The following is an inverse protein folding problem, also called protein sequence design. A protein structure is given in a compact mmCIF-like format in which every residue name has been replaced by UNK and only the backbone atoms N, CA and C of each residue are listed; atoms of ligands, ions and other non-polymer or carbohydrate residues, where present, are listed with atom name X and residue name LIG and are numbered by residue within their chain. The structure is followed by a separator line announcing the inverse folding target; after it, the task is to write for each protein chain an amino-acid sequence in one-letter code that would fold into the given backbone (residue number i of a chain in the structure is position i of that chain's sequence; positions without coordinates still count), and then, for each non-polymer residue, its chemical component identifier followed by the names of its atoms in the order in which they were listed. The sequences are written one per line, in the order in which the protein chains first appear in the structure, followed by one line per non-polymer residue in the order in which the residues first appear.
data_IF_624758779309
#
_entry.id   IF_624758779309
#
_cell.length_a   1.000
_cell.length_b   1.000
_cell.length_c   1.000
_cell.angle_alpha   90.00
_cell.angle_beta   90.00
_cell.angle_gamma   90.00
#
_symmetry.space_group_name_H-M   'P 1'
#
loop_
_entity.id
_entity.type
_entity.pdbx_description
1 polymer ?
#
# COMPACT_ATOMS: atom_id res chain seq x y z
N UNK A 1 33.92 -50.33 -11.95
CA UNK A 1 33.39 -49.20 -11.41
C UNK A 1 32.50 -48.50 -13.05
N UNK A 2 30.97 -49.50 -12.61
CA UNK A 2 30.17 -48.94 -13.41
C UNK A 2 29.57 -47.35 -12.82
N UNK A 3 29.04 -46.75 -14.43
CA UNK A 3 28.71 -45.47 -13.61
C UNK A 3 27.10 -45.56 -13.54
N UNK A 4 26.77 -45.64 -12.42
CA UNK A 4 24.48 -45.92 -12.58
C UNK A 4 24.26 -44.37 -13.22
N UNK A 5 23.69 -44.64 -14.47
CA UNK A 5 23.44 -43.56 -15.32
C UNK A 5 21.67 -43.31 -14.13
N UNK A 6 21.80 -41.88 -13.81
CA UNK A 6 20.61 -41.11 -13.16
C UNK A 6 19.59 -41.41 -14.13
N UNK A 7 18.26 -41.81 -13.77
CA UNK A 7 17.04 -42.00 -14.26
C UNK A 7 16.20 -40.58 -14.25
N UNK A 8 16.49 -39.78 -15.24
CA UNK A 8 16.16 -38.27 -15.05
C UNK A 8 14.82 -37.80 -14.50
N UNK A 9 14.72 -37.11 -13.15
CA UNK A 9 13.56 -36.49 -12.70
C UNK A 9 12.83 -36.13 -13.85
N UNK A 10 11.49 -36.37 -13.87
CA UNK A 10 10.53 -36.18 -14.66
C UNK A 10 9.87 -34.80 -14.55
N UNK A 11 10.82 -33.69 -15.79
CA UNK A 11 10.41 -32.42 -15.76
C UNK A 11 8.73 -32.30 -15.40
N UNK A 12 8.24 -31.05 -14.40
CA UNK A 12 6.92 -30.97 -13.64
C UNK A 12 6.33 -30.67 -15.36
N UNK A 13 4.87 -30.76 -15.35
CA UNK A 13 4.37 -30.84 -16.88
C UNK A 13 4.14 -29.47 -16.40
N UNK A 14 4.73 -28.75 -17.28
CA UNK A 14 4.11 -27.21 -17.32
C UNK A 14 2.02 -27.17 -17.63
N UNK A 15 1.60 -26.87 -16.65
CA UNK A 15 -0.04 -26.91 -16.70
C UNK A 15 -0.07 -25.62 -17.95
N UNK A 16 -0.67 -26.07 -19.12
CA UNK A 16 -1.65 -25.11 -20.05
C UNK A 16 -1.66 -23.80 -18.95
N UNK A 17 -1.95 -22.83 -19.12
CA UNK A 17 -2.28 -21.81 -18.32
C UNK A 17 -3.85 -21.72 -19.08
N UNK A 18 -4.40 -21.01 -18.14
CA UNK A 18 -6.00 -21.33 -18.14
C UNK A 18 -6.49 -20.07 -18.85
N UNK A 19 -5.47 -18.58 -18.51
CA UNK A 19 -5.91 -17.27 -19.08
C UNK A 19 -4.53 -17.02 -19.70
N UNK A 20 -4.56 -15.70 -20.58
CA UNK A 20 -4.03 -15.25 -21.55
C UNK A 20 -3.14 -14.16 -20.44
N UNK A 21 -1.79 -13.81 -20.92
CA UNK A 21 -0.82 -13.04 -20.40
C UNK A 21 -1.22 -11.34 -20.79
N UNK A 22 -2.38 -11.09 -21.35
CA UNK A 22 -3.01 -9.43 -21.11
C UNK A 22 -3.76 -9.50 -19.95
N UNK A 23 -3.86 -7.71 -19.83
CA UNK A 23 -4.47 -7.64 -18.86
C UNK A 23 -5.84 -7.93 -18.53
N UNK A 24 -6.21 -8.21 -19.90
CA UNK A 24 -8.19 -9.02 -19.28
C UNK A 24 -7.84 -10.80 -18.84
N UNK A 25 -6.63 -11.22 -19.15
CA UNK A 25 -6.88 -12.66 -18.86
C UNK A 25 -6.24 -13.10 -17.33
N UNK A 26 -5.48 -11.00 -17.46
CA UNK A 26 -4.71 -11.52 -15.74
C UNK A 26 -5.72 -11.12 -14.27
N UNK A 27 -6.65 -10.35 -15.23
CA UNK A 27 -7.73 -9.87 -14.31
C UNK A 27 -8.66 -10.86 -13.86
N UNK A 28 -9.00 -11.83 -14.33
CA UNK A 28 -9.46 -13.12 -14.50
C UNK A 28 -8.79 -14.05 -13.45
N UNK A 29 -7.54 -14.12 -13.75
CA UNK A 29 -7.04 -14.97 -12.92
C UNK A 29 -6.54 -14.19 -11.63
N UNK A 30 -6.83 -13.01 -10.71
CA UNK A 30 -6.77 -12.72 -9.79
C UNK A 30 -7.86 -13.02 -8.88
N UNK A 31 -8.98 -13.64 -9.65
CA UNK A 31 -10.03 -14.48 -9.30
C UNK A 31 -10.17 -15.71 -8.87
N UNK A 32 -8.77 -16.59 -9.41
CA UNK A 32 -8.36 -18.13 -9.44
C UNK A 32 -8.58 -18.48 -8.15
N UNK A 33 -8.86 -19.76 -7.56
CA UNK A 33 -9.26 -20.27 -6.56
C UNK A 33 -8.11 -21.35 -5.94
N UNK A 34 -6.83 -21.11 -6.20
CA UNK A 34 -5.66 -21.30 -6.38
C UNK A 34 -4.89 -20.03 -5.87
N UNK A 35 -4.18 -19.65 -4.57
CA UNK A 35 -3.80 -18.26 -3.86
C UNK A 35 -2.08 -18.11 -5.06
N UNK A 36 -1.68 -19.44 -5.35
CA UNK A 36 -0.26 -19.71 -5.93
C UNK A 36 -0.84 -18.82 -7.78
N UNK A 37 -1.63 -18.45 -8.29
CA UNK A 37 -2.39 -18.35 -9.84
C UNK A 37 -2.51 -16.91 -9.84
N UNK A 38 -3.12 -16.89 -7.99
CA UNK A 38 -3.82 -15.23 -8.03
C UNK A 38 -2.37 -14.34 -7.63
N UNK A 39 -1.41 -14.93 -7.04
CA UNK A 39 -0.31 -14.27 -6.45
C UNK A 39 0.92 -13.73 -7.66
N UNK A 40 0.82 -14.68 -8.87
CA UNK A 40 1.57 -14.93 -10.40
C UNK A 40 0.81 -13.89 -10.71
N UNK A 41 -0.62 -13.75 -11.24
CA UNK A 41 -1.41 -12.75 -11.48
C UNK A 41 -1.52 -11.00 -11.11
N UNK A 42 -1.12 -11.13 -9.74
CA UNK A 42 -0.64 -9.60 -9.27
C UNK A 42 0.42 -9.14 -9.65
N UNK A 43 1.46 -10.13 -9.66
CA UNK A 43 2.84 -9.60 -10.20
C UNK A 43 2.91 -9.10 -11.49
N UNK A 44 2.43 -9.95 -12.28
CA UNK A 44 2.00 -9.72 -13.77
C UNK A 44 1.62 -8.48 -14.23
N UNK A 45 0.39 -7.94 -12.99
CA UNK A 45 -0.53 -7.06 -13.04
C UNK A 45 0.25 -5.55 -12.93
N UNK A 46 1.18 -5.59 -12.13
CA UNK A 46 2.34 -4.57 -11.66
C UNK A 46 2.94 -4.01 -13.33
N UNK A 47 2.97 -4.73 -14.15
CA UNK A 47 3.42 -3.88 -15.24
C UNK A 47 2.14 -3.01 -16.37
N UNK A 48 0.98 -3.42 -16.10
CA UNK A 48 -0.50 -2.77 -16.72
C UNK A 48 -0.61 -1.73 -15.84
N UNK A 49 -0.34 0.06 -15.65
CA UNK A 49 -0.86 0.73 -15.32
C UNK A 49 -2.28 0.97 -15.20
N UNK A 50 -2.79 0.51 -15.97
CA UNK A 50 -4.50 0.58 -16.04
C UNK A 50 -5.02 -0.61 -14.69
N UNK A 51 -4.54 -1.42 -14.56
CA UNK A 51 -4.44 -2.36 -13.46
C UNK A 51 -4.84 -2.00 -12.43
N UNK A 52 -4.57 -1.04 -11.76
CA UNK A 52 -4.61 -0.42 -10.57
C UNK A 52 -5.77 -0.33 -9.41
N UNK A 53 -6.84 -0.23 -10.18
CA UNK A 53 -8.40 -0.37 -9.67
C UNK A 53 -8.35 -1.64 -9.22
N UNK A 54 -8.60 -2.34 -10.12
CA UNK A 54 -8.27 -3.93 -10.02
C UNK A 54 -7.64 -4.51 -8.95
N UNK A 55 -6.34 -4.62 -9.11
CA UNK A 55 -5.28 -4.74 -7.93
C UNK A 55 -5.69 -4.26 -6.43
N UNK A 56 -6.49 -3.17 -6.30
CA UNK A 56 -6.88 -2.91 -5.20
C UNK A 56 -8.49 -3.49 -4.77
N UNK A 57 -9.55 -3.76 -5.66
CA UNK A 57 -9.99 -4.59 -5.53
C UNK A 57 -10.31 -5.86 -4.96
N UNK A 58 -8.99 -6.49 -5.44
CA UNK A 58 -8.82 -7.78 -5.34
C UNK A 58 -8.02 -7.88 -3.43
N UNK A 59 -7.44 -6.53 -3.46
CA UNK A 59 -6.54 -6.61 -2.32
C UNK A 59 -7.92 -6.79 -1.36
N UNK A 60 -9.10 -5.96 -1.27
CA UNK A 60 -9.51 -5.55 -0.08
C UNK A 60 -10.39 -6.75 -0.12
N UNK A 61 -10.59 -7.69 -0.69
CA UNK A 61 -10.87 -9.18 -0.95
C UNK A 61 -10.17 -10.75 -0.04
N UNK A 62 -8.57 -10.44 -0.38
CA UNK A 62 -8.00 -11.11 -0.52
C UNK A 62 -7.68 -11.95 0.93
N UNK A 63 -7.27 -12.82 1.27
CA UNK A 63 -7.04 -13.26 2.71
C UNK A 63 -5.65 -13.79 2.90
N UNK A 64 -5.12 -14.46 1.90
CA UNK A 64 -3.52 -15.22 1.73
C UNK A 64 -2.50 -13.60 1.65
N UNK A 65 -1.75 -14.18 2.77
CA UNK A 65 -0.48 -13.01 3.07
C UNK A 65 0.47 -12.93 1.90
N UNK A 66 0.52 -13.90 1.04
CA UNK A 66 1.92 -13.69 -0.02
C UNK A 66 1.09 -13.59 -0.88
N UNK A 67 -0.16 -13.16 -1.45
CA UNK A 67 -1.02 -12.78 -2.18
C UNK A 67 -1.44 -10.78 -1.74
N UNK A 68 -1.58 -11.18 -0.76
CA UNK A 68 -1.76 -9.50 -0.55
C UNK A 68 -0.28 -8.77 -0.30
N UNK A 69 0.90 -9.65 0.05
CA UNK A 69 2.48 -9.01 -0.67
C UNK A 69 2.58 -8.54 -1.82
N UNK A 70 2.00 -9.17 -2.46
CA UNK A 70 1.90 -9.29 -3.85
C UNK A 70 1.39 -8.08 -4.83
N UNK A 71 0.02 -7.78 -3.91
CA UNK A 71 -1.01 -7.19 -4.60
C UNK A 71 -0.32 -5.71 -4.04
N UNK A 72 -0.14 -5.31 -2.84
CA UNK A 72 0.35 -4.42 -2.32
C UNK A 72 1.65 -4.03 -3.05
N UNK A 73 2.72 -4.59 -3.35
CA UNK A 73 4.21 -4.23 -4.28
C UNK A 73 4.01 -4.06 -5.48
N UNK A 74 2.74 -4.77 -6.52
CA UNK A 74 2.50 -4.70 -7.53
C UNK A 74 1.76 -3.01 -7.86
N UNK A 75 0.67 -2.21 -6.43
CA UNK A 75 0.64 -1.28 -6.21
C UNK A 75 1.60 -0.04 -6.44
N UNK A 76 2.32 -0.44 -5.08
CA UNK A 76 3.90 0.71 -4.86
C UNK A 76 4.47 0.70 -6.01
N UNK A 77 4.78 -0.39 -6.96
CA UNK A 77 5.59 -0.42 -8.16
C UNK A 77 4.64 0.99 -9.14
N UNK A 78 2.81 0.57 -9.53
CA UNK A 78 2.66 1.37 -10.05
C UNK A 78 2.91 2.96 -9.97
N UNK A 79 3.07 3.19 -8.90
CA UNK A 79 3.62 4.78 -8.78
C UNK A 79 2.61 5.85 -9.24
N UNK A 80 1.51 5.52 -8.75
CA UNK A 80 0.35 6.76 -9.60
C UNK A 80 -0.92 6.86 -9.07
N UNK A 81 -1.75 8.42 -9.14
CA UNK A 81 -3.15 8.64 -8.72
C UNK A 81 -3.30 7.43 -8.81
N UNK A 82 -3.80 6.87 -9.74
CA UNK A 82 -4.41 5.38 -9.47
C UNK A 82 -4.30 4.81 -8.53
N UNK A 83 -2.85 4.12 -8.68
CA UNK A 83 -2.86 3.24 -7.13
C UNK A 83 -2.85 3.80 -5.93
N UNK A 84 -3.03 5.49 -5.56
CA UNK A 84 -3.12 5.98 -4.43
C UNK A 84 -4.35 5.73 -4.54
N UNK A 85 -5.39 6.01 -4.92
CA UNK A 85 -6.66 6.05 -4.93
C UNK A 85 -7.40 4.59 -4.94
N UNK A 86 -6.70 3.62 -5.19
CA UNK A 86 -7.16 2.12 -4.88
C UNK A 86 -6.67 1.75 -3.39
N UNK A 87 -5.80 2.40 -3.06
CA UNK A 87 -5.58 2.35 -1.66
C UNK A 87 -5.61 3.32 -0.67
N UNK A 88 -6.22 4.14 -0.60
CA UNK A 88 -7.12 4.88 0.29
C UNK A 88 -8.00 4.38 1.11
N UNK A 89 -8.90 3.94 0.64
CA UNK A 89 -10.31 3.21 0.75
C UNK A 89 -9.45 2.22 2.23
N UNK A 90 -8.54 1.56 2.25
CA UNK A 90 -8.07 0.10 2.91
C UNK A 90 -7.10 1.16 4.45
N UNK A 91 -7.29 2.91 4.40
CA UNK A 91 -7.04 2.90 5.43
C UNK A 91 -8.39 2.98 6.77
N UNK A 92 -9.53 2.75 6.08
CA UNK A 92 -10.82 2.54 6.65
C UNK A 92 -10.47 1.18 6.81
N UNK A 93 -9.99 0.37 6.98
CA UNK A 93 -10.21 -1.13 6.82
C UNK A 93 -10.13 -1.40 8.24
N UNK A 94 -11.08 -2.30 9.16
CA UNK A 94 -11.03 -3.22 9.90
C UNK A 94 -9.84 -3.99 10.04
N UNK A 95 -8.92 -4.70 9.34
CA UNK A 95 -7.92 -5.43 9.18
C UNK A 95 -6.98 -4.66 9.13
N UNK A 96 -6.21 -4.78 10.34
CA UNK A 96 -5.01 -4.01 10.41
C UNK A 96 -4.16 -4.21 9.15
N UNK A 97 -3.80 -5.67 8.99
CA UNK A 97 -2.56 -6.30 7.38
C UNK A 97 -2.97 -5.01 7.09
N UNK A 98 -4.23 -5.24 6.45
CA UNK A 98 -4.64 -4.26 5.15
C UNK A 98 -4.21 -2.90 5.58
N UNK A 99 -4.96 -1.96 6.41
CA UNK A 99 -4.05 -1.23 6.57
C UNK A 99 -2.81 -0.36 6.65
N UNK A 100 -1.59 -1.22 7.46
CA UNK A 100 -0.66 -0.58 7.81
C UNK A 100 -0.14 -0.92 6.14
N UNK A 101 -0.16 -2.33 5.22
CA UNK A 101 0.47 -2.78 4.18
C UNK A 101 -0.22 -1.34 3.34
N UNK A 102 -1.35 -0.70 3.44
CA UNK A 102 -1.50 0.74 2.63
C UNK A 102 -0.95 1.97 3.21
N UNK A 103 -0.39 2.30 4.14
CA UNK A 103 0.35 2.87 4.56
C UNK A 103 1.86 2.90 4.11
N UNK A 104 2.58 1.87 4.56
CA UNK A 104 3.27 1.07 3.62
C UNK A 104 3.85 1.76 2.09
N UNK A 105 2.27 0.89 1.18
CA UNK A 105 2.28 1.63 0.11
C UNK A 105 2.53 2.88 -0.21
N UNK A 106 1.62 3.47 0.34
CA UNK A 106 1.41 5.17 -0.11
C UNK A 106 2.50 5.61 0.12
N UNK A 107 3.65 5.08 1.51
CA UNK A 107 4.49 6.03 1.75
C UNK A 107 5.97 5.88 1.02
N UNK A 108 5.84 4.72 -0.38
CA UNK A 108 6.42 4.53 -1.08
C UNK A 108 6.18 5.81 -2.46
N UNK A 109 5.06 6.33 -2.49
CA UNK A 109 4.60 6.86 -3.05
C UNK A 109 4.40 8.95 -2.88
N UNK A 110 5.70 9.44 -2.33
CA UNK A 110 5.72 10.68 -1.93
C UNK A 110 4.13 11.77 -2.86
N UNK A 111 5.66 12.07 -3.64
CA UNK A 111 4.49 12.88 -4.94
C UNK A 111 3.39 12.74 -5.38
N UNK A 112 2.47 11.01 -5.13
CA UNK A 112 1.75 10.79 -5.53
C UNK A 112 0.44 11.21 -4.30
N UNK A 113 0.85 10.66 -2.83
CA UNK A 113 -0.10 11.28 -2.55
C UNK A 113 0.06 12.45 -1.79
N UNK A 114 0.68 12.84 -1.79
CA UNK A 114 1.05 14.53 -1.57
C UNK A 114 -0.55 15.57 -1.51
N UNK A 115 -1.17 15.39 -3.08
CA UNK A 115 -2.27 15.98 -3.09
C UNK A 115 -3.68 15.84 -2.65
N UNK A 116 -3.28 14.12 -1.71
CA UNK A 116 -4.53 13.57 -0.91
C UNK A 116 -4.31 13.86 0.33
N UNK A 117 -2.99 14.69 1.35
CA UNK A 117 -3.03 14.93 2.49
C UNK A 117 -4.32 15.76 2.98
N UNK A 118 -4.20 17.33 2.71
CA UNK A 118 -4.92 17.63 2.91
C UNK A 118 -6.47 17.82 3.59
N UNK A 119 -6.89 16.61 2.53
CA UNK A 119 -8.68 16.30 2.86
C UNK A 119 -8.27 14.61 3.83
N UNK A 120 -7.21 14.11 3.69
CA UNK A 120 -7.09 12.55 4.80
C UNK A 120 -6.75 13.70 6.08
N UNK A 121 -5.98 14.41 5.90
CA UNK A 121 -6.23 15.38 7.53
C UNK A 121 -7.45 15.72 7.98
N UNK A 122 -8.20 16.42 7.30
CA UNK A 122 -9.26 16.64 7.58
C UNK A 122 -11.04 15.68 7.61
N UNK A 123 -10.28 14.52 7.42
CA UNK A 123 -11.46 13.34 7.46
C UNK A 123 -12.37 13.58 8.51
N UNK A 124 -13.78 12.99 8.57
CA UNK A 124 -14.41 12.81 9.51
C UNK A 124 -14.55 12.11 11.04
N UNK A 125 -13.70 10.50 10.31
CA UNK A 125 -13.54 9.72 11.25
C UNK A 125 -11.73 10.06 11.74
N UNK A 126 -11.49 10.23 13.24
CA UNK A 126 -10.15 10.06 13.84
C UNK A 126 -9.33 9.44 13.76
N UNK A 127 -9.57 8.20 13.66
CA UNK A 127 -8.78 7.46 12.78
C UNK A 127 -8.11 7.75 11.90
N UNK A 128 -8.84 7.62 10.79
CA UNK A 128 -8.48 8.13 9.37
C UNK A 128 -7.21 9.27 9.64
N UNK A 129 -7.70 10.43 10.18
CA UNK A 129 -6.46 11.33 10.20
C UNK A 129 -5.18 10.77 11.39
N UNK A 130 -5.38 9.92 12.40
CA UNK A 130 -4.30 9.31 12.60
C UNK A 130 -3.68 7.87 12.06
N UNK A 131 -4.10 7.19 11.52
CA UNK A 131 -3.44 6.89 10.28
C UNK A 131 -2.61 7.32 9.08
N UNK A 132 -3.34 8.52 8.57
CA UNK A 132 -2.67 9.67 7.79
C UNK A 132 -1.68 10.23 8.66
N UNK A 133 -1.45 10.74 9.65
CA UNK A 133 -0.26 11.11 10.63
C UNK A 133 0.65 9.78 10.64
N UNK A 134 0.45 8.32 10.56
CA UNK A 134 1.23 7.58 10.82
C UNK A 134 2.06 7.57 9.44
N UNK A 135 1.29 7.37 8.43
CA UNK A 135 1.38 8.06 6.96
C UNK A 135 2.73 8.55 6.78
N UNK A 136 2.17 9.91 7.46
CA UNK A 136 3.40 10.95 7.26
C UNK A 136 4.79 10.44 7.81
N UNK A 137 4.74 10.11 8.95
CA UNK A 137 5.97 9.28 9.57
C UNK A 137 6.98 9.14 8.63
N UNK A 138 5.98 7.80 7.71
CA UNK A 138 6.94 7.20 6.93
C UNK A 138 7.08 8.11 5.28
N UNK A 139 6.67 8.69 5.25
CA UNK A 139 6.51 9.52 4.28
C UNK A 139 7.37 10.42 4.02
N UNK A 140 8.31 10.42 2.75
CA UNK A 140 9.65 11.44 2.34
C UNK A 140 8.84 12.84 1.59
N UNK A 141 8.78 13.84 1.67
CA UNK A 141 8.06 14.38 1.78
C UNK A 141 8.33 15.93 2.24
N UNK A 142 8.79 16.88 1.62
CA UNK A 142 9.52 18.16 2.14
C UNK A 142 8.28 19.17 3.18
N UNK A 143 7.20 18.59 2.96
CA UNK A 143 6.00 19.52 3.19
C UNK A 143 5.60 18.08 4.75
N UNK A 144 5.83 17.43 5.03
CA UNK A 144 5.60 16.31 6.26
C UNK A 144 5.37 17.48 7.64
N UNK A 145 6.80 18.00 7.96
CA UNK A 145 6.76 19.20 9.11
C UNK A 145 5.61 20.16 9.10
N UNK A 146 5.41 20.91 8.07
CA UNK A 146 4.20 21.46 7.67
C UNK A 146 3.02 21.18 7.70
N UNK A 147 2.80 19.91 7.29
CA UNK A 147 1.15 19.21 7.36
C UNK A 147 0.87 19.09 9.10
N UNK A 148 2.05 18.44 10.08
CA UNK A 148 2.38 17.99 10.99
C UNK A 148 2.19 19.34 12.21
N UNK A 149 2.48 20.41 11.77
CA UNK A 149 1.90 21.55 12.63
C UNK A 149 0.87 21.69 12.26
N UNK A 150 -0.06 21.69 11.26
CA UNK A 150 -1.41 22.04 10.90
C UNK A 150 -2.44 21.51 11.67
N UNK A 151 -1.85 19.97 11.64
CA UNK A 151 -2.57 19.07 12.53
C UNK A 151 -2.57 19.26 14.09
N UNK A 152 -1.27 19.89 14.95
CA UNK A 152 -0.91 20.26 16.00
C UNK A 152 -2.01 21.58 16.55
N UNK A 153 -2.53 22.71 15.55
CA UNK A 153 -2.99 24.31 15.61
C UNK A 153 -4.37 23.97 15.59
N UNK A 154 -5.22 22.67 14.60
CA UNK A 154 -6.31 22.72 14.30
C UNK A 154 -7.15 21.19 14.40
N UNK A 155 -6.22 20.33 15.01
CA UNK A 155 -6.94 18.97 15.38
C UNK A 155 -7.93 19.19 16.55
N UNK A 156 -8.83 18.77 16.94
CA UNK A 156 -9.48 18.79 18.10
C UNK A 156 -9.30 17.77 18.91
N UNK A 157 -8.87 16.51 18.23
CA UNK A 157 -9.14 15.36 19.17
C UNK A 157 -7.74 14.87 19.48
N UNK A 158 -7.87 14.58 20.31
CA UNK A 158 -6.46 14.30 21.79
C UNK A 158 -5.49 13.43 21.18
N UNK A 159 -5.98 12.02 20.35
CA UNK A 159 -5.50 11.32 19.88
C UNK A 159 -4.39 11.62 18.68
N UNK A 160 -5.42 12.40 17.84
CA UNK A 160 -4.31 12.71 16.17
C UNK A 160 -3.39 13.47 16.59
N UNK A 161 -3.63 14.74 17.77
CA UNK A 161 -2.42 15.88 18.34
C UNK A 161 -1.33 15.01 18.69
N UNK A 162 -1.92 14.14 19.74
CA UNK A 162 -0.86 13.00 20.47
C UNK A 162 0.41 12.29 19.45
N UNK A 163 -0.65 12.03 18.12
CA UNK A 163 0.19 10.81 17.18
C UNK A 163 1.01 11.99 16.49
N UNK A 164 0.56 13.59 16.11
CA UNK A 164 1.06 14.36 15.45
C UNK A 164 2.52 15.07 16.23
N UNK A 165 2.34 14.48 17.34
CA UNK A 165 3.37 15.27 18.18
C UNK A 165 4.59 14.21 18.50
N UNK A 166 4.42 12.85 18.19
CA UNK A 166 5.05 11.91 18.42
C UNK A 166 5.99 11.89 17.09
N UNK A 167 5.25 11.48 16.24
CA UNK A 167 5.90 11.59 14.06
C UNK A 167 6.64 13.09 14.28
N UNK A 168 6.15 14.50 14.61
CA UNK A 168 7.05 15.42 14.46
C UNK A 168 8.42 15.38 15.50
N UNK A 169 8.64 14.83 16.21
CA UNK A 169 9.42 14.45 17.22
C UNK A 169 10.57 13.77 16.11
N UNK A 170 10.18 12.54 15.57
CA UNK A 170 11.02 11.62 15.10
C UNK A 170 11.39 12.54 13.67
N UNK A 171 10.73 13.27 12.73
CA UNK A 171 10.66 13.71 11.76
C UNK A 171 11.15 15.62 11.18
N UNK A 172 10.80 16.43 12.49
CA UNK A 172 10.93 17.42 12.65
C UNK A 172 12.26 17.88 12.63
N UNK A 173 12.68 19.37 12.18
CA UNK A 173 13.77 19.55 12.62
C UNK A 173 13.71 20.96 14.05
N UNK A 174 15.12 21.36 13.99
CA UNK A 174 14.94 22.85 14.72
C UNK A 174 13.80 23.94 14.68
N UNK A 175 13.66 23.83 13.24
CA UNK A 175 12.79 25.02 12.32
C UNK A 175 11.30 24.93 12.79
N UNK A 176 10.99 23.57 13.76
CA UNK A 176 9.17 23.57 13.98
C UNK A 176 9.03 23.78 15.64
N UNK A 177 10.30 24.07 16.44
CA UNK A 177 9.96 24.07 17.23
C UNK A 177 9.66 25.33 18.45
N UNK A 178 9.06 26.36 17.56
CA UNK A 178 8.19 27.60 17.64
C UNK A 178 6.75 27.30 17.80
N UNK A 179 6.36 26.82 17.02
CA UNK A 179 5.10 26.03 16.60
C UNK A 179 4.67 24.96 17.55
N UNK A 180 6.00 24.56 18.52
CA UNK A 180 5.09 23.37 19.62
C UNK A 180 5.25 24.46 21.14
N UNK A 181 5.48 25.33 20.80
CA UNK A 181 5.75 26.56 22.32
C UNK A 181 4.31 27.08 22.49
N UNK A 182 3.30 27.09 20.75
CA UNK A 182 2.07 28.30 20.53
C UNK A 182 0.91 27.29 21.12
#
# INVERSE_FOLDING_TARGET
MALRKSTPTPLHTVQPRQHPRDLLGLQQQLGDADPHLRRLAARDLGAFPKAALSLGQALALETEPAVREALFTSLGGLAGEAAVQALLPLLRSDDAGLRNGAIEALAAMPQAVAPCVDRLLHDDDPDVRIFTVNLLGELRHAAVPAWLVQVLHQDEHVNVVAAALEVLAEVGGTDELPALRA
#
